data_IF_186333818748
#
_entry.id   IF_186333818748
#
_cell.length_a   1.000
_cell.length_b   1.000
_cell.length_c   1.000
_cell.angle_alpha   90.00
_cell.angle_beta   90.00
_cell.angle_gamma   90.00
#
_symmetry.space_group_name_H-M   'P 1'
#
loop_
_entity.id
_entity.type
_entity.pdbx_description
1 polymer ?
#
# COMPACT_ATOMS: atom_id res chain seq x y z
N UNK A 1 -23.75 11.11 -32.62
CA UNK A 1 -23.66 9.65 -32.38
C UNK A 1 -23.71 9.33 -31.03
N UNK A 2 -25.16 9.00 -30.95
CA UNK A 2 -25.46 8.34 -29.23
C UNK A 2 -24.36 7.74 -28.47
N UNK A 3 -24.12 8.41 -27.40
CA UNK A 3 -23.03 7.66 -26.59
C UNK A 3 -23.64 6.70 -25.95
N UNK A 4 -22.80 4.94 -26.02
CA UNK A 4 -23.73 3.41 -26.00
C UNK A 4 -23.93 3.39 -24.30
N UNK A 5 -23.41 4.46 -23.15
CA UNK A 5 -23.65 4.37 -22.03
C UNK A 5 -25.09 4.86 -21.62
N UNK A 6 -25.46 5.99 -22.78
CA UNK A 6 -27.12 6.28 -22.17
C UNK A 6 -28.14 5.35 -22.70
N UNK A 7 -27.07 4.05 -23.33
CA UNK A 7 -28.70 2.93 -23.54
C UNK A 7 -28.48 1.51 -22.21
N UNK A 8 -27.30 1.18 -21.48
CA UNK A 8 -27.09 0.71 -20.29
C UNK A 8 -25.95 0.94 -19.64
N UNK A 9 -25.82 1.51 -18.16
CA UNK A 9 -24.61 1.72 -17.39
C UNK A 9 -23.30 0.78 -17.70
N UNK A 10 -23.64 -0.72 -17.54
CA UNK A 10 -22.78 -1.44 -18.01
C UNK A 10 -21.90 -1.40 -19.54
N UNK A 11 -22.67 -1.03 -20.34
CA UNK A 11 -22.40 -1.13 -21.73
C UNK A 11 -21.34 0.30 -22.53
N UNK A 12 -19.86 -0.20 -22.39
CA UNK A 12 -19.17 0.84 -22.62
C UNK A 12 -18.09 0.06 -24.26
N UNK A 13 -17.57 1.04 -24.70
CA UNK A 13 -16.32 1.37 -25.47
C UNK A 13 -15.01 1.10 -25.24
N UNK A 14 -14.14 -0.13 -25.86
CA UNK A 14 -12.87 -0.40 -25.68
C UNK A 14 -11.97 0.87 -26.01
N UNK A 15 -12.28 1.92 -26.56
CA UNK A 15 -11.85 3.22 -26.74
C UNK A 15 -11.81 4.01 -25.82
N UNK A 16 -12.37 4.37 -25.12
CA UNK A 16 -12.66 4.97 -23.66
C UNK A 16 -12.77 4.60 -22.63
N UNK A 17 -12.10 5.79 -21.80
CA UNK A 17 -12.23 5.17 -20.37
C UNK A 17 -13.52 4.90 -19.61
N UNK A 18 -13.69 4.20 -18.64
CA UNK A 18 -15.42 3.85 -18.11
C UNK A 18 -15.82 4.72 -17.09
N UNK A 19 -16.79 5.37 -17.57
CA UNK A 19 -17.42 6.63 -16.57
C UNK A 19 -18.91 5.45 -15.90
N UNK A 20 -18.76 4.28 -15.67
CA UNK A 20 -19.89 3.74 -14.87
C UNK A 20 -20.01 4.09 -13.37
N UNK A 21 -20.59 4.11 -12.53
CA UNK A 21 -20.66 4.57 -11.32
C UNK A 21 -20.03 3.74 -9.98
N UNK A 22 -18.83 3.71 -10.70
CA UNK A 22 -17.32 3.35 -9.68
C UNK A 22 -17.22 4.08 -8.73
N UNK A 23 -17.32 3.81 -7.27
CA UNK A 23 -17.00 5.24 -6.33
C UNK A 23 -15.32 4.70 -6.37
N UNK A 24 -14.96 5.74 -6.48
CA UNK A 24 -13.39 6.08 -6.71
C UNK A 24 -12.98 7.26 -5.36
N UNK A 25 -11.58 6.82 -5.02
CA UNK A 25 -10.87 8.09 -4.15
C UNK A 25 -9.76 8.19 -4.77
N UNK A 26 -9.87 9.79 -4.89
CA UNK A 26 -8.64 10.26 -5.72
C UNK A 26 -7.26 10.25 -5.19
N UNK A 27 -6.68 10.44 -6.33
CA UNK A 27 -5.66 9.76 -6.46
C UNK A 27 -3.91 11.12 -6.19
N UNK A 28 -4.87 11.91 -5.83
CA UNK A 28 -3.98 13.04 -5.64
C UNK A 28 -2.50 13.79 -6.21
N UNK A 29 -2.95 12.68 -7.30
CA UNK A 29 -1.50 13.12 -8.50
C UNK A 29 -2.57 13.71 -9.76
N UNK A 30 -2.37 14.80 -10.30
CA UNK A 30 -3.31 14.67 -11.57
C UNK A 30 -3.05 14.49 -12.78
N UNK A 31 -1.28 14.05 -12.88
CA UNK A 31 -1.29 13.47 -13.80
C UNK A 31 -2.02 11.81 -14.60
N UNK A 32 -1.34 11.12 -12.65
CA UNK A 32 -1.92 9.89 -12.71
C UNK A 32 -3.67 9.87 -13.18
N UNK A 33 -3.99 11.03 -12.48
CA UNK A 33 -5.82 11.41 -12.39
C UNK A 33 -6.31 11.26 -13.92
N UNK A 34 -5.50 11.83 -14.67
CA UNK A 34 -5.79 11.76 -16.10
C UNK A 34 -5.96 10.55 -16.81
N UNK A 35 -4.90 9.50 -16.20
CA UNK A 35 -4.82 8.48 -17.21
C UNK A 35 -5.77 6.94 -16.03
N UNK A 36 -6.47 7.58 -15.20
CA UNK A 36 -7.21 6.35 -14.62
C UNK A 36 -8.87 6.40 -14.98
N UNK A 37 -9.38 5.71 -15.14
CA UNK A 37 -10.67 5.74 -15.53
C UNK A 37 -11.95 6.34 -14.44
N UNK A 38 -11.88 7.93 -14.68
CA UNK A 38 -12.66 9.28 -13.73
C UNK A 38 -11.79 9.16 -13.03
N UNK A 39 -10.64 9.41 -13.36
CA UNK A 39 -9.87 10.69 -11.95
C UNK A 39 -9.45 9.40 -10.68
N UNK A 40 -9.63 8.61 -10.44
CA UNK A 40 -9.03 7.99 -9.00
C UNK A 40 -9.24 6.77 -9.05
N UNK A 41 -8.76 5.89 -7.70
CA UNK A 41 -8.60 4.61 -7.35
C UNK A 41 -10.01 4.01 -6.86
N UNK A 42 -10.25 3.03 -7.82
CA UNK A 42 -11.73 2.21 -8.09
C UNK A 42 -11.40 1.76 -6.33
N UNK A 43 -13.11 1.78 -5.80
CA UNK A 43 -13.23 1.34 -4.54
C UNK A 43 -13.76 0.11 -4.94
N UNK A 44 -14.29 -0.72 -3.91
CA UNK A 44 -14.54 -1.90 -4.02
C UNK A 44 -14.20 -3.04 -5.11
N UNK A 45 -12.97 -2.72 -5.64
CA UNK A 45 -12.17 -3.40 -6.79
C UNK A 45 -10.79 -3.79 -6.19
N UNK A 46 -10.14 -5.02 -6.93
CA UNK A 46 -8.58 -5.39 -6.96
C UNK A 46 -7.93 -4.26 -7.43
N UNK A 47 -7.29 -3.54 -7.27
CA UNK A 47 -6.40 -2.73 -7.62
C UNK A 47 -4.70 -3.52 -7.40
N UNK A 48 -3.79 -3.78 -8.60
CA UNK A 48 -2.57 -4.40 -8.54
C UNK A 48 -1.08 -3.45 -8.43
N UNK A 49 -0.61 -2.93 -7.77
CA UNK A 49 0.50 -2.49 -7.61
C UNK A 49 1.87 -3.96 -7.89
N UNK A 50 2.10 -3.40 -9.23
CA UNK A 50 3.35 -4.45 -9.35
C UNK A 50 5.04 -3.59 -9.28
N UNK A 51 5.47 -4.40 -8.30
CA UNK A 51 7.13 -3.54 -7.44
C UNK A 51 8.21 -4.55 -7.94
N UNK A 52 9.48 -3.57 -8.49
CA UNK A 52 10.65 -4.27 -8.68
C UNK A 52 10.85 -4.83 -7.32
N UNK A 53 10.76 -4.16 -6.23
CA UNK A 53 11.38 -4.56 -4.88
C UNK A 53 10.08 -3.97 -3.81
N UNK A 54 10.18 -4.23 -2.72
CA UNK A 54 9.19 -3.70 -1.71
C UNK A 54 10.11 -2.39 -1.17
N UNK A 55 9.38 -0.48 -1.08
CA UNK A 55 9.98 0.10 -0.75
C UNK A 55 10.40 0.89 -1.39
N UNK A 56 9.63 1.01 -2.83
CA UNK A 56 9.84 1.81 -4.30
C UNK A 56 8.78 2.34 -4.16
N UNK A 57 8.44 3.13 -2.79
CA UNK A 57 7.25 4.11 -2.95
C UNK A 57 6.15 3.91 -3.58
N UNK A 58 4.95 2.75 -2.92
CA UNK A 58 4.15 2.50 -3.00
C UNK A 58 3.17 2.94 -1.89
N UNK A 59 3.40 2.65 -0.84
CA UNK A 59 2.80 3.91 0.35
C UNK A 59 2.68 5.05 0.08
N UNK A 60 3.81 5.75 -0.31
CA UNK A 60 3.72 7.49 -0.48
C UNK A 60 2.67 7.66 -1.83
N UNK A 61 3.02 6.31 -3.00
CA UNK A 61 2.16 6.71 -3.82
C UNK A 61 0.59 7.03 -3.69
N UNK A 62 0.29 6.38 -2.40
CA UNK A 62 -1.17 6.06 -1.82
C UNK A 62 -1.27 6.62 -0.84
N UNK A 63 -0.37 7.55 -0.24
CA UNK A 63 -0.85 8.38 0.75
C UNK A 63 -1.98 9.72 0.55
N UNK A 64 -1.85 10.25 -0.55
CA UNK A 64 -2.81 11.38 -0.87
C UNK A 64 -4.38 10.67 -0.47
N UNK A 65 -4.29 9.65 -0.97
CA UNK A 65 -5.68 8.38 -1.36
C UNK A 65 -6.27 7.95 0.52
N UNK A 66 -5.49 7.57 0.77
CA UNK A 66 -5.22 7.32 2.60
C UNK A 66 -5.88 8.23 3.19
N UNK A 67 -4.92 9.42 3.08
CA UNK A 67 -5.11 10.66 3.69
C UNK A 67 -6.83 11.35 4.14
N UNK A 68 -7.60 10.79 2.85
CA UNK A 68 -9.01 11.05 2.38
C UNK A 68 -9.85 10.13 3.25
N UNK A 69 -9.55 9.03 3.80
CA UNK A 69 -10.62 8.02 4.15
C UNK A 69 -10.63 8.76 5.05
N UNK A 70 -11.99 8.37 6.04
CA UNK A 70 -12.79 8.54 7.33
C UNK A 70 -11.65 7.85 8.47
N UNK A 71 -11.65 8.85 9.29
CA UNK A 71 -10.63 8.27 10.60
C UNK A 71 -10.91 7.55 11.34
N UNK A 72 -12.45 6.96 11.50
CA UNK A 72 -12.79 6.05 11.98
C UNK A 72 -12.60 4.70 11.92
N UNK A 73 -12.64 4.74 10.19
CA UNK A 73 -12.07 3.39 9.48
C UNK A 73 -10.89 2.90 9.58
N UNK A 74 -10.48 1.25 9.41
CA UNK A 74 -9.08 1.12 10.13
C UNK A 74 -8.13 1.52 8.02
N UNK A 75 -7.09 1.47 8.24
CA UNK A 75 -6.61 1.20 7.00
C UNK A 75 -5.23 -0.62 7.28
N UNK A 76 -5.61 -1.82 7.03
CA UNK A 76 -4.88 -2.53 7.39
C UNK A 76 -3.79 -2.93 6.17
N UNK A 77 -3.11 -3.28 7.28
CA UNK A 77 -1.30 -3.31 6.04
C UNK A 77 -1.23 -5.18 6.56
N UNK A 78 -1.43 -6.01 5.37
CA UNK A 78 -1.35 -7.30 5.42
C UNK A 78 -0.16 -7.75 4.95
N UNK A 79 0.80 -8.56 5.44
CA UNK A 79 1.99 -9.17 5.49
C UNK A 79 2.86 -8.31 4.83
N UNK A 80 3.14 -6.89 5.27
CA UNK A 80 4.07 -5.68 5.11
C UNK A 80 5.69 -5.98 5.18
N UNK A 81 6.47 -5.88 4.28
CA UNK A 81 7.72 -6.80 4.42
C UNK A 81 8.79 -5.92 5.15
N UNK A 82 8.19 -5.08 6.26
CA UNK A 82 8.65 -4.09 6.79
C UNK A 82 7.68 -3.61 7.48
N UNK A 83 8.30 -3.57 9.02
CA UNK A 83 7.04 -3.11 10.43
C UNK A 83 6.96 -1.79 9.78
N UNK A 84 6.02 -1.40 9.70
CA UNK A 84 5.29 -0.10 9.29
C UNK A 84 5.95 0.69 10.35
N UNK A 85 6.30 1.95 9.81
CA UNK A 85 7.14 3.09 10.73
C UNK A 85 5.99 4.24 11.41
N UNK A 86 5.34 4.44 12.73
CA UNK A 86 4.14 4.55 13.24
C UNK A 86 4.63 6.68 13.03
N UNK A 87 5.82 7.29 12.57
CA UNK A 87 6.25 8.34 12.74
C UNK A 87 6.10 8.80 11.73
N UNK A 88 5.94 8.01 10.55
CA UNK A 88 6.06 8.43 9.22
C UNK A 88 4.23 8.77 8.84
N UNK A 89 3.47 7.63 9.26
CA UNK A 89 1.99 7.50 9.76
C UNK A 89 1.32 8.65 10.67
N UNK A 90 2.04 9.30 11.17
CA UNK A 90 1.57 10.71 12.08
C UNK A 90 1.86 11.76 10.79
N UNK A 91 3.26 12.19 10.56
CA UNK A 91 3.97 13.10 9.66
C UNK A 91 2.96 12.86 8.14
N UNK A 92 1.92 12.11 8.21
CA UNK A 92 0.69 12.53 6.66
C UNK A 92 -0.08 12.50 7.17
N UNK A 93 -0.51 12.98 8.53
CA UNK A 93 -1.61 13.47 9.58
C UNK A 93 -2.53 12.41 9.50
N UNK A 94 -2.24 10.92 9.34
CA UNK A 94 -3.01 9.60 9.66
C UNK A 94 -3.06 8.94 10.71
N UNK A 95 -4.37 9.18 11.11
CA UNK A 95 -4.37 8.43 12.75
C UNK A 95 -3.58 7.31 13.34
N UNK A 96 -2.74 7.04 14.17
CA UNK A 96 -2.43 6.44 14.10
C UNK A 96 -3.14 4.73 14.83
N UNK A 97 -4.41 5.19 15.51
CA UNK A 97 -5.13 4.28 15.91
C UNK A 97 -6.48 3.62 14.67
N UNK A 98 -5.97 4.29 13.28
CA UNK A 98 -5.98 3.27 12.05
C UNK A 98 -5.50 2.07 11.47
N UNK A 99 -4.04 2.39 12.03
CA UNK A 99 -3.33 1.56 11.12
C UNK A 99 -3.59 -0.20 11.87
N UNK A 100 -4.03 -1.15 11.49
CA UNK A 100 -4.51 -2.51 11.37
C UNK A 100 -2.96 -3.37 10.86
N UNK A 101 -2.01 -3.52 11.67
CA UNK A 101 -1.34 -4.72 11.09
C UNK A 101 -1.43 -5.79 11.29
N UNK A 102 -1.50 -6.73 10.41
CA UNK A 102 -1.45 -8.18 10.26
C UNK A 102 -0.18 -8.60 9.59
N UNK A 103 0.55 -9.33 10.29
CA UNK A 103 1.65 -10.22 9.79
C UNK A 103 1.80 -11.52 10.31
N UNK A 104 1.20 -12.71 9.54
CA UNK A 104 0.95 -14.01 10.09
C UNK A 104 2.69 -14.90 9.64
N UNK A 105 2.57 -15.61 10.04
CA UNK A 105 3.80 -16.48 9.70
C UNK A 105 3.33 -17.40 8.28
N UNK A 106 2.03 -17.19 7.83
CA UNK A 106 1.99 -18.43 7.14
C UNK A 106 1.01 -17.64 5.66
N UNK A 107 1.65 -17.61 4.63
CA UNK A 107 0.84 -17.15 3.42
C UNK A 107 -0.67 -17.97 3.00
N UNK A 108 -1.23 -18.14 3.21
CA UNK A 108 -2.06 -18.40 3.77
C UNK A 108 -3.42 -17.77 4.29
N UNK A 109 -2.48 -17.78 5.36
CA UNK A 109 -2.74 -17.06 6.95
C UNK A 109 -3.57 -15.73 6.11
N UNK A 110 -2.53 -15.04 5.73
CA UNK A 110 -2.07 -13.74 4.94
C UNK A 110 -3.58 -13.49 4.01
N UNK A 111 -3.92 -14.39 3.13
CA UNK A 111 -5.15 -14.44 2.31
C UNK A 111 -5.98 -14.43 2.86
N UNK A 112 -6.12 -15.53 3.93
CA UNK A 112 -7.20 -15.92 4.61
C UNK A 112 -7.92 -14.41 5.30
N UNK A 113 -7.07 -13.87 6.28
CA UNK A 113 -7.23 -12.45 6.55
C UNK A 113 -7.63 -11.29 6.03
N UNK A 114 -6.81 -11.23 4.68
CA UNK A 114 -6.96 -9.77 3.76
C UNK A 114 -9.08 -10.51 3.27
N UNK A 115 -9.39 -12.02 3.23
CA UNK A 115 -10.96 -11.99 2.84
C UNK A 115 -11.54 -11.66 4.19
N UNK A 116 -11.48 -12.09 5.07
CA UNK A 116 -12.08 -11.33 6.48
C UNK A 116 -12.08 -10.58 6.81
N UNK A 117 -11.31 -9.81 6.34
CA UNK A 117 -11.15 -8.11 6.65
C UNK A 117 -11.96 -7.66 5.28
N UNK A 118 -12.16 -7.90 4.16
CA UNK A 118 -12.68 -7.41 2.89
C UNK A 118 -14.04 -7.97 3.39
N UNK A 119 -14.58 -9.23 3.79
CA UNK A 119 -15.94 -9.63 4.16
C UNK A 119 -16.85 -8.80 5.30
N UNK A 120 -15.49 -8.30 6.37
CA UNK A 120 -16.29 -7.52 7.27
C UNK A 120 -16.70 -6.31 7.13
N UNK A 121 -16.19 -5.55 5.70
CA UNK A 121 -16.85 -4.37 5.30
C UNK A 121 -15.93 -2.87 5.98
N UNK A 122 -15.60 -3.41 7.08
CA UNK A 122 -15.13 -2.42 8.60
C UNK A 122 -14.09 -1.73 8.18
N UNK A 123 -13.02 -2.00 7.08
CA UNK A 123 -11.97 -1.59 6.86
C UNK A 123 -11.67 -0.54 5.77
N UNK A 124 -11.25 0.86 5.73
CA UNK A 124 -11.31 1.78 4.36
C UNK A 124 -10.62 1.95 2.92
N UNK A 125 -9.43 0.87 3.85
CA UNK A 125 -8.61 0.50 2.79
C UNK A 125 -7.61 -0.65 3.23
N UNK A 126 -7.22 -2.04 2.80
CA UNK A 126 -6.78 -3.02 2.78
C UNK A 126 -5.45 -2.96 1.76
N UNK A 127 -4.15 -3.14 2.40
CA UNK A 127 -2.91 -3.34 1.37
C UNK A 127 -2.34 -4.16 1.97
N UNK A 128 -2.24 -5.46 0.67
CA UNK A 128 -1.56 -6.52 1.08
C UNK A 128 -0.52 -7.23 0.04
N UNK A 129 0.54 -6.95 0.63
CA UNK A 129 1.65 -7.87 -0.10
C UNK A 129 1.38 -9.34 -0.25
N UNK A 130 1.75 -9.64 -1.43
CA UNK A 130 0.90 -11.41 -1.86
C UNK A 130 2.16 -11.47 -2.89
N UNK A 131 3.65 -11.98 -2.40
CA UNK A 131 4.75 -11.94 -3.35
C UNK A 131 4.63 -13.56 -4.00
N UNK A 132 3.57 -14.22 -3.45
CA UNK A 132 3.17 -15.44 -4.19
C UNK A 132 1.98 -15.78 -3.78
N UNK A 133 0.76 -15.53 -5.00
CA UNK A 133 -0.35 -15.66 -4.75
C UNK A 133 -1.08 -16.46 -6.29
N UNK A 134 -1.64 -17.51 -5.61
CA UNK A 134 -2.61 -18.17 -7.37
C UNK A 134 -3.68 -17.29 -7.68
N UNK A 135 -4.04 -17.36 -8.90
CA UNK A 135 -4.79 -16.83 -9.76
C UNK A 135 -6.64 -16.86 -9.02
N UNK A 136 -6.48 -17.94 -8.35
CA UNK A 136 -8.27 -18.65 -7.55
C UNK A 136 -8.27 -17.54 -6.39
N UNK A 137 -6.92 -17.55 -5.37
CA UNK A 137 -7.08 -16.48 -4.64
C UNK A 137 -7.29 -14.83 -4.40
N UNK A 138 -6.74 -14.83 -5.73
CA UNK A 138 -7.06 -13.30 -6.42
C UNK A 138 -8.49 -13.11 -6.51
N UNK A 139 -8.80 -13.77 -7.70
CA UNK A 139 -10.72 -14.16 -7.76
C UNK A 139 -11.30 -13.75 -6.68
N UNK A 140 -10.73 -14.69 -5.57
CA UNK A 140 -11.66 -15.18 -4.43
C UNK A 140 -11.64 -13.60 -3.36
N UNK A 141 -10.53 -13.12 -3.50
CA UNK A 141 -10.65 -11.27 -2.61
C UNK A 141 -10.69 -10.44 -3.82
N UNK A 142 -10.98 -10.79 -4.73
CA UNK A 142 -11.47 -9.59 -5.90
C UNK A 142 -12.82 -9.51 -5.36
N UNK A 143 -13.92 -10.85 -5.41
CA UNK A 143 -15.38 -10.86 -5.19
C UNK A 143 -15.32 -10.61 -3.99
N UNK A 144 -14.78 -10.64 -2.59
CA UNK A 144 -14.66 -10.18 -1.51
C UNK A 144 -14.98 -8.69 -1.54
N UNK A 145 -13.88 -7.99 -2.19
CA UNK A 145 -13.83 -6.53 -2.68
C UNK A 145 -14.86 -6.34 -2.92
N UNK A 146 -15.48 -6.35 -3.72
CA UNK A 146 -17.11 -6.02 -4.35
C UNK A 146 -18.09 -5.99 -3.42
N UNK A 147 -18.18 -6.79 -2.64
CA UNK A 147 -19.50 -6.34 -1.56
C UNK A 147 -19.27 -5.46 -0.44
N UNK A 148 -18.20 -4.56 -0.08
CA UNK A 148 -17.78 -3.44 0.13
C UNK A 148 -17.09 -2.00 -0.71
N UNK A 149 -16.77 -0.95 0.29
CA UNK A 149 -16.19 -0.04 -0.44
C UNK A 149 -14.74 0.63 0.15
N UNK A 150 -14.04 -0.44 0.41
CA UNK A 150 -12.71 -0.35 0.49
C UNK A 150 -11.64 -0.15 -0.76
N UNK A 151 -10.67 0.56 -0.45
CA UNK A 151 -9.58 0.78 -1.37
C UNK A 151 -8.85 -0.52 -0.89
N UNK A 152 -8.56 -1.83 -1.81
CA UNK A 152 -8.01 -2.63 -1.83
C UNK A 152 -6.63 -2.80 -2.89
N UNK A 153 -5.67 -2.79 -2.39
CA UNK A 153 -4.49 -3.05 -3.19
C UNK A 153 -3.48 -4.15 -3.04
N UNK A 154 -3.51 -4.75 -3.72
CA UNK A 154 -2.57 -6.31 -3.59
C UNK A 154 -1.21 -5.93 -3.88
N UNK A 155 0.03 -5.79 -3.61
CA UNK A 155 1.23 -5.28 -3.57
C UNK A 155 2.08 -6.88 -3.90
N UNK A 156 2.50 -6.97 -5.50
CA UNK A 156 3.21 -7.88 -5.99
C UNK A 156 4.58 -7.56 -6.67
N UNK A 157 5.16 -8.57 -7.32
CA UNK A 157 6.15 -8.75 -7.54
C UNK A 157 6.01 -8.49 -8.95
N UNK A 158 6.92 -7.36 -9.71
CA UNK A 158 7.15 -7.33 -11.30
C UNK A 158 6.93 -8.17 -12.41
N UNK A 159 7.49 -9.22 -11.75
CA UNK A 159 7.53 -10.45 -12.31
C UNK A 159 6.04 -10.91 -12.61
N UNK A 160 5.09 -10.69 -11.69
CA UNK A 160 3.66 -11.17 -11.84
C UNK A 160 2.82 -10.52 -12.71
N UNK A 161 3.29 -9.55 -13.16
CA UNK A 161 2.96 -8.52 -14.58
C UNK A 161 2.61 -9.49 -16.26
N UNK A 162 3.58 -10.86 -15.72
CA UNK A 162 3.17 -11.63 -17.20
C UNK A 162 1.80 -12.67 -16.73
N UNK A 163 1.23 -12.66 -15.36
CA UNK A 163 0.22 -13.37 -14.43
C UNK A 163 -0.99 -12.89 -15.14
N UNK A 164 -2.29 -13.59 -15.79
CA UNK A 164 -3.99 -13.44 -15.80
C UNK A 164 -4.00 -12.64 -14.35
N UNK A 165 -5.03 -11.71 -14.09
CA UNK A 165 -5.16 -11.30 -13.18
C UNK A 165 -6.78 -10.91 -12.92
N UNK A 166 -7.55 -10.83 -11.70
CA UNK A 166 -8.77 -10.09 -12.13
C UNK A 166 -8.96 -8.84 -11.50
N UNK A 167 -7.89 -8.40 -11.20
CA UNK A 167 -7.43 -6.67 -11.06
C UNK A 167 -8.23 -5.87 -11.94
N UNK A 168 -8.88 -4.61 -11.57
CA UNK A 168 -9.83 -4.11 -12.49
C UNK A 168 -8.61 -2.38 -13.19
N UNK A 169 -7.69 -2.54 -12.34
CA UNK A 169 -6.57 -1.68 -12.83
C UNK A 169 -5.08 -2.56 -11.84
N UNK A 170 -4.26 -2.39 -12.94
CA UNK A 170 -2.43 -3.02 -12.71
C UNK A 170 -1.68 -2.09 -12.90
N UNK A 171 -1.04 -1.25 -12.02
CA UNK A 171 0.23 -0.68 -12.21
C UNK A 171 1.86 -1.28 -12.23
N UNK A 172 3.13 -0.95 -12.91
CA UNK A 172 4.30 -1.07 -12.76
C UNK A 172 4.65 0.13 -12.42
N UNK A 173 5.19 -0.13 -10.93
CA UNK A 173 6.35 1.04 -10.55
C UNK A 173 7.78 1.11 -10.80
N UNK A 174 8.12 1.58 -11.09
CA UNK A 174 9.86 2.01 -11.15
C UNK A 174 10.09 2.84 -10.15
N UNK A 175 10.91 2.82 -9.34
CA UNK A 175 12.03 4.33 -9.23
C UNK A 175 12.41 5.13 -9.87
N UNK A 176 12.07 6.74 -9.67
CA UNK A 176 12.38 7.44 -10.78
C UNK A 176 13.36 8.65 -10.16
N UNK A 177 13.91 9.10 -10.67
CA UNK A 177 14.52 10.65 -9.97
C UNK A 177 13.19 11.62 -9.48
N UNK A 178 13.17 12.02 -8.46
CA UNK A 178 12.00 12.36 -7.51
C UNK A 178 10.88 11.78 -7.30
N UNK A 179 10.96 10.79 -7.88
CA UNK A 179 9.27 10.22 -7.89
C UNK A 179 9.41 8.82 -8.34
N UNK A 180 8.46 8.49 -8.64
CA UNK A 180 8.04 7.26 -9.50
C UNK A 180 7.80 7.38 -11.05
N UNK A 181 8.22 6.06 -11.64
CA UNK A 181 7.80 5.98 -13.63
C UNK A 181 6.31 4.74 -12.89
N UNK A 182 5.01 5.28 -13.44
CA UNK A 182 4.36 4.10 -13.18
C UNK A 182 3.98 3.85 -14.84
N UNK A 183 3.84 2.82 -14.99
CA UNK A 183 3.74 2.31 -16.47
C UNK A 183 2.19 1.51 -16.27
N UNK A 184 0.40 1.70 -16.83
CA UNK A 184 -0.09 1.01 -16.37
C UNK A 184 -0.57 -0.07 -17.20
N UNK A 185 -0.33 -1.45 -16.79
CA UNK A 185 -0.80 -2.88 -17.59
C UNK A 185 -1.70 -2.91 -17.64
N UNK A 186 -3.11 -2.74 -16.61
CA UNK A 186 -4.22 -2.84 -17.05
C UNK A 186 -4.82 -1.93 -16.60
N UNK A 187 -5.86 -1.02 -17.27
CA UNK A 187 -7.06 -0.37 -16.89
C UNK A 187 -8.48 -0.78 -17.63
N UNK A 188 -9.82 -0.32 -17.14
CA UNK A 188 -10.75 -0.32 -18.22
C UNK A 188 -10.86 0.93 -19.00
N UNK A 189 -10.25 0.80 -19.87
CA UNK A 189 -10.23 1.58 -21.29
C UNK A 189 -8.94 1.64 -22.54
N UNK A 190 -8.86 3.09 -23.22
CA UNK A 190 -8.07 2.46 -24.10
C UNK A 190 -6.62 2.18 -23.46
N UNK A 191 -5.57 1.74 -24.07
CA UNK A 191 -4.15 1.34 -23.73
C UNK A 191 -3.46 2.32 -23.11
N UNK A 192 -2.81 2.72 -22.11
CA UNK A 192 -1.81 3.46 -22.40
C UNK A 192 -0.24 3.46 -22.35
N UNK A 193 0.25 3.75 -23.59
CA UNK A 193 1.87 3.33 -23.93
C UNK A 193 2.57 4.22 -23.00
N UNK A 194 2.47 5.36 -23.01
CA UNK A 194 3.34 5.86 -22.36
C UNK A 194 2.93 5.75 -20.46
N UNK A 195 4.83 5.90 -20.10
CA UNK A 195 4.75 5.90 -18.52
C UNK A 195 4.56 6.93 -18.04
N UNK A 196 3.58 6.92 -16.95
CA UNK A 196 3.32 8.85 -16.20
C UNK A 196 4.26 8.96 -15.24
N UNK A 197 5.09 9.99 -15.14
CA UNK A 197 5.66 10.32 -13.61
C UNK A 197 4.87 10.71 -12.91
N UNK A 198 5.27 10.61 -11.44
CA UNK A 198 4.42 10.56 -9.97
C UNK A 198 5.77 11.51 -9.54
N UNK A 199 5.14 12.23 -9.08
CA UNK A 199 6.24 13.34 -8.32
C UNK A 199 6.43 13.32 -6.31
N UNK A 200 6.87 12.23 -6.49
CA UNK A 200 6.93 11.56 -4.53
C UNK A 200 7.90 13.15 -3.90
N UNK A 201 7.17 14.36 -3.45
CA UNK A 201 7.82 14.69 -2.44
C UNK A 201 8.36 14.52 -1.41
N UNK A 202 9.68 14.41 -1.59
CA UNK A 202 10.72 14.23 -0.48
C UNK A 202 10.00 15.17 1.07
N UNK A 203 9.16 14.73 1.32
CA UNK A 203 8.33 15.17 2.70
C UNK A 203 9.18 17.11 2.90
N UNK A 204 8.04 17.67 2.04
CA UNK A 204 7.63 18.97 2.45
C UNK A 204 6.89 18.91 4.16
N UNK A 205 7.93 18.66 5.53
CA UNK A 205 7.45 17.72 6.37
C UNK A 205 8.75 17.32 7.21
N UNK A 206 9.76 17.21 6.57
CA UNK A 206 11.53 17.12 7.72
C UNK A 206 11.64 18.56 8.06
N UNK A 207 10.42 19.11 8.77
CA UNK A 207 10.74 19.62 10.11
C UNK A 207 12.08 18.77 10.62
N UNK A 208 13.26 18.86 10.85
CA UNK A 208 13.50 18.55 11.58
C UNK A 208 13.18 18.21 13.15
N UNK A 209 12.15 17.73 13.57
CA UNK A 209 11.78 17.28 15.20
C UNK A 209 13.18 17.72 15.65
N UNK A 210 13.85 18.51 16.40
CA UNK A 210 14.98 18.35 17.33
C UNK A 210 14.10 16.72 17.71
N UNK A 211 14.98 15.79 17.69
CA UNK A 211 14.76 14.83 18.91
C UNK A 211 15.68 14.88 19.78
N UNK A 212 14.72 14.60 20.94
CA UNK A 212 15.46 15.10 22.37
C UNK A 212 16.39 13.24 21.49
N UNK A 213 17.56 13.29 21.29
CA UNK A 213 18.78 12.52 21.60
C UNK A 213 18.82 12.64 23.05
N UNK A 214 18.15 11.45 23.63
CA UNK A 214 18.42 10.82 24.83
C UNK A 214 19.85 10.01 25.13
N UNK A 215 20.95 10.74 24.81
CA UNK A 215 22.21 9.94 24.82
C UNK A 215 22.07 8.59 25.56
N UNK A 216 21.52 7.25 24.87
CA UNK A 216 21.62 6.46 25.26
C UNK A 216 23.30 5.72 26.29
N UNK A 217 23.64 6.59 27.35
CA UNK A 217 24.45 6.41 28.17
C UNK A 217 24.53 5.18 28.76
N UNK A 218 24.84 4.15 27.89
CA UNK A 218 25.31 2.82 28.04
C UNK A 218 26.58 2.95 29.23
N UNK A 219 26.35 3.13 29.94
CA UNK A 219 27.10 2.65 31.43
C UNK A 219 27.68 0.98 31.08
N UNK A 220 28.61 1.05 30.23
CA UNK A 220 29.63 -0.51 30.44
C UNK A 220 29.64 -1.31 31.85
N UNK A 221 29.09 -2.62 32.44
CA UNK A 221 28.83 -3.00 33.25
C UNK A 221 30.61 -3.07 33.56
N UNK A 222 30.61 -2.23 34.87
CA UNK A 222 32.40 -2.34 35.31
C UNK A 222 33.04 -3.83 35.37
N UNK A 223 34.23 -4.17 34.63
CA UNK A 223 34.76 -5.23 35.03
C UNK A 223 34.79 -5.65 36.32
N UNK A 224 34.99 -7.22 36.95
CA UNK A 224 35.44 -7.09 38.36
C UNK A 224 37.05 -6.96 38.12
N UNK A 225 37.67 -6.06 38.77
CA UNK A 225 38.88 -6.42 39.73
C UNK A 225 38.77 -7.69 40.53
N UNK A 226 40.26 -8.18 39.94
CA UNK A 226 40.71 -9.25 40.71
C UNK A 226 41.57 -9.31 41.72
N UNK A 227 40.84 -9.63 42.95
CA UNK A 227 41.83 -10.49 43.86
C UNK A 227 42.97 -9.86 44.89
N UNK A 228 42.52 -8.89 46.09
CA UNK A 228 43.27 -8.66 47.11
C UNK A 228 43.74 -10.32 47.19
N UNK A 229 44.90 -10.48 47.29
CA UNK A 229 45.55 -11.46 48.37
C UNK A 229 45.43 -11.13 49.91
N UNK A 230 45.21 -12.11 50.43
CA UNK A 230 45.05 -12.35 52.23
C UNK A 230 46.82 -12.69 52.04
N UNK A 231 47.70 -11.68 53.46
CA UNK A 231 48.84 -12.77 53.60
C UNK A 231 47.96 -13.40 54.97
N UNK A 232 49.09 -14.86 54.48
CA UNK A 232 49.06 -15.71 55.83
C UNK A 232 49.46 -15.96 56.66
N UNK A 233 49.11 -16.22 58.17
CA UNK A 233 49.81 -16.66 59.29
C UNK A 233 50.30 -17.77 59.34
N UNK A 234 51.48 -17.49 59.55
CA UNK A 234 52.33 -18.92 59.91
C UNK A 234 53.23 -18.71 61.66
N UNK A 235 52.92 -19.11 62.74
CA UNK A 235 53.50 -19.39 63.53
C UNK A 235 53.98 -18.68 64.90
#
# INVERSE_FOLDING_TARGET
MLAPERIHPALWRATQLAHGPTRKLPTGYADLSAQLPGGGWPLGALVELLLPQPGSGEIRLLRPALAQLEARRAIALVQPPHAPHIASWASWRLDPRQLLWVAPERPADALWAAEQILKAGSCAALLCWLPQVRPESLRRLHLAAQGGDALFVALRPAAAEQHASPAVLRLALAPAPGGLSIRIVKRRGPACEHPVHVGLEAGAGLSVFPAPHAPLDRRLPAQPVAGRRTPALVS
#
